data_IF_158005226835
#
_entry.id   IF_158005226835
#
_cell.length_a   1.000
_cell.length_b   1.000
_cell.length_c   1.000
_cell.angle_alpha   90.00
_cell.angle_beta   90.00
_cell.angle_gamma   90.00
#
_symmetry.space_group_name_H-M   'P 1'
#
loop_
_entity.id
_entity.type
_entity.pdbx_description
1 polymer ?
#
# COMPACT_ATOMS: atom_id res chain seq x y z
N UNK A 1 -0.95 -6.63 -8.09
CA UNK A 1 -0.71 -7.56 -8.06
C UNK A 1 -1.28 -8.06 -9.32
N UNK A 2 -2.22 -7.83 -9.96
CA UNK A 2 -2.79 -8.11 -11.29
C UNK A 2 -1.86 -8.33 -12.37
N UNK A 3 -0.75 -7.39 -12.34
CA UNK A 3 0.53 -7.09 -13.60
C UNK A 3 1.71 -8.10 -12.67
N UNK A 4 1.88 -7.39 -11.12
CA UNK A 4 3.84 -8.04 -10.92
C UNK A 4 3.12 -9.50 -10.20
N UNK A 5 1.60 -9.61 -9.59
CA UNK A 5 1.74 -10.65 -8.87
C UNK A 5 0.98 -12.25 -9.56
N UNK A 6 0.13 -12.27 -8.76
CA UNK A 6 0.02 -13.86 -9.45
C UNK A 6 -1.43 -13.77 -10.55
N UNK A 7 -1.61 -12.44 -10.43
CA UNK A 7 -2.99 -12.06 -11.73
C UNK A 7 -4.33 -12.04 -11.52
N UNK A 8 -5.37 -11.69 -12.14
CA UNK A 8 -6.20 -10.67 -11.92
C UNK A 8 -7.23 -12.50 -11.67
N UNK A 9 -6.75 -13.26 -12.13
CA UNK A 9 -8.03 -14.95 -11.83
C UNK A 9 -7.77 -15.31 -10.53
N UNK A 10 -6.29 -15.40 -9.90
CA UNK A 10 -5.88 -15.55 -8.55
C UNK A 10 -6.44 -14.64 -7.58
N UNK A 11 -6.34 -13.21 -7.87
CA UNK A 11 -7.38 -12.29 -6.68
C UNK A 11 -8.71 -12.15 -6.71
N UNK A 12 -9.15 -12.90 -8.06
CA UNK A 12 -10.73 -12.79 -7.91
C UNK A 12 -11.36 -13.80 -7.20
N UNK A 13 -10.63 -14.89 -7.46
CA UNK A 13 -10.60 -16.57 -6.28
C UNK A 13 -10.35 -16.00 -4.96
N UNK A 14 -9.43 -15.51 -4.70
CA UNK A 14 -9.12 -15.04 -3.39
C UNK A 14 -10.06 -13.78 -2.46
N UNK A 15 -10.44 -13.10 -3.59
CA UNK A 15 -11.87 -11.90 -2.89
C UNK A 15 -13.21 -13.17 -2.73
N UNK A 16 -13.50 -14.16 -3.74
CA UNK A 16 -14.74 -14.96 -3.44
C UNK A 16 -14.77 -15.69 -2.44
N UNK A 17 -13.40 -16.22 -2.11
CA UNK A 17 -13.05 -17.31 -0.77
C UNK A 17 -13.34 -16.54 0.59
N UNK A 18 -12.49 -14.92 0.40
CA UNK A 18 -12.96 -14.25 1.42
C UNK A 18 -14.77 -13.76 2.01
N UNK A 19 -15.67 -13.90 1.02
CA UNK A 19 -16.20 -13.24 0.78
C UNK A 19 -17.58 -14.84 1.02
N UNK A 20 -16.82 -15.84 0.70
CA UNK A 20 -17.68 -17.23 1.59
C UNK A 20 -17.11 -17.50 2.64
N UNK A 21 -16.41 -17.06 3.33
CA UNK A 21 -15.81 -17.17 4.93
C UNK A 21 -14.68 -18.27 4.72
N UNK A 22 -14.11 -18.34 4.05
CA UNK A 22 -13.30 -19.64 3.56
C UNK A 22 -11.76 -19.55 3.88
N UNK A 23 -11.27 -18.13 3.89
CA UNK A 23 -10.47 -17.27 4.41
C UNK A 23 -10.43 -15.82 4.57
N UNK A 24 -9.74 -15.48 5.44
CA UNK A 24 -9.56 -14.42 6.35
C UNK A 24 -9.13 -13.39 5.08
N UNK A 25 -9.27 -11.87 5.40
CA UNK A 25 -9.16 -11.06 4.21
C UNK A 25 -7.33 -10.96 4.62
N UNK A 26 -6.83 -11.28 5.21
CA UNK A 26 -5.42 -10.62 5.98
C UNK A 26 -4.83 -12.18 5.22
N UNK A 27 -5.32 -12.94 5.31
CA UNK A 27 -4.67 -14.29 4.36
C UNK A 27 -4.42 -14.17 3.47
N UNK A 28 -6.28 -13.83 2.75
CA UNK A 28 -5.69 -13.01 1.29
C UNK A 28 -4.73 -12.27 0.98
N UNK A 29 -5.23 -11.71 1.35
CA UNK A 29 -3.81 -9.86 1.22
C UNK A 29 -2.77 -10.42 1.29
N UNK A 30 -2.32 -10.97 2.48
CA UNK A 30 -0.55 -11.96 2.57
C UNK A 30 -0.42 -12.79 1.15
N UNK A 31 -1.65 -13.66 0.68
CA UNK A 31 -0.96 -14.35 -0.34
C UNK A 31 -1.09 -13.77 -1.37
N UNK A 32 -1.49 -12.34 -1.59
CA UNK A 32 -1.34 -11.49 -2.92
C UNK A 32 -0.27 -10.88 -2.83
N UNK A 33 -0.07 -10.18 -1.44
CA UNK A 33 1.32 -9.54 -1.99
C UNK A 33 2.49 -10.39 -1.86
N UNK A 34 2.69 -11.87 -1.52
CA UNK A 34 3.46 -12.60 -1.42
C UNK A 34 3.63 -13.41 -2.41
N UNK A 35 2.84 -13.34 -3.47
CA UNK A 35 2.93 -12.94 -5.09
C UNK A 35 3.97 -12.47 -6.11
N UNK A 36 4.30 -11.26 -5.76
CA UNK A 36 4.81 -10.28 -5.96
C UNK A 36 6.34 -10.43 -5.42
N UNK A 37 6.86 -10.68 -6.60
CA UNK A 37 8.46 -10.96 -6.58
C UNK A 37 9.27 -9.54 -6.76
N UNK A 38 9.08 -8.74 -7.46
CA UNK A 38 9.33 -7.41 -7.53
C UNK A 38 9.99 -6.93 -6.48
N UNK A 39 11.19 -6.60 -6.57
CA UNK A 39 11.98 -5.24 -5.22
C UNK A 39 11.14 -3.87 -4.49
N UNK A 40 11.27 -4.00 -3.42
CA UNK A 40 10.47 -3.09 -2.89
C UNK A 40 10.68 -1.60 -3.74
N UNK A 41 11.31 -1.35 -3.68
CA UNK A 41 11.73 0.22 -4.98
C UNK A 41 11.29 0.16 -6.32
N UNK A 42 11.24 -0.56 -6.50
CA UNK A 42 10.91 -1.30 -7.94
C UNK A 42 9.11 -1.08 -8.33
N UNK A 43 8.64 -1.67 -7.10
CA UNK A 43 7.12 -1.77 -6.70
C UNK A 43 6.97 -0.26 -6.84
N UNK A 44 7.55 0.87 -5.78
CA UNK A 44 7.22 1.72 -5.47
C UNK A 44 6.98 2.84 -6.78
N UNK A 45 8.37 2.54 -7.71
CA UNK A 45 8.22 3.11 -9.00
C UNK A 45 7.83 3.22 -9.62
N UNK A 46 6.65 1.78 -10.19
CA UNK A 46 6.01 1.23 -11.15
C UNK A 46 4.60 1.77 -10.11
N UNK A 47 4.34 1.76 -9.14
CA UNK A 47 2.46 2.52 -8.49
C UNK A 47 2.83 4.04 -8.57
N UNK A 48 4.39 4.91 -8.46
CA UNK A 48 4.36 5.92 -8.96
C UNK A 48 4.22 6.52 -10.03
N UNK A 49 4.55 5.53 -11.37
CA UNK A 49 4.21 5.77 -13.00
C UNK A 49 3.20 5.66 -13.36
N UNK A 50 1.91 5.02 -12.45
CA UNK A 50 1.16 4.97 -13.00
C UNK A 50 -0.25 4.66 -12.41
N UNK A 51 -0.05 5.74 -10.73
CA UNK A 51 -1.22 5.80 -10.37
C UNK A 51 -1.40 7.28 -10.59
N UNK A 52 -2.98 7.05 -10.44
CA UNK A 52 -2.98 8.87 -10.58
C UNK A 52 -4.19 9.18 -8.70
N UNK A 53 -4.00 10.41 -8.48
CA UNK A 53 -4.37 10.98 -7.15
C UNK A 53 -6.00 11.57 -7.18
N UNK A 54 -6.81 11.40 -6.54
CA UNK A 54 -7.92 11.86 -7.06
C UNK A 54 -7.95 13.44 -7.12
N UNK A 55 -8.67 13.71 -8.25
CA UNK A 55 -8.33 15.42 -8.64
C UNK A 55 -8.39 16.33 -7.82
N UNK A 56 -9.29 15.96 -6.79
CA UNK A 56 -10.06 17.39 -5.99
C UNK A 56 -9.32 16.57 -4.62
N UNK A 57 -8.07 15.87 -4.33
CA UNK A 57 -7.75 15.78 -3.05
C UNK A 57 -6.51 16.86 -2.48
N UNK A 58 -5.60 17.46 -4.03
CA UNK A 58 -4.50 18.40 -3.82
C UNK A 58 -5.51 19.91 -3.01
N UNK A 59 -6.71 19.93 -3.31
CA UNK A 59 -7.53 20.67 -2.79
C UNK A 59 -8.01 20.60 -1.25
N UNK A 60 -8.34 19.77 -1.01
CA UNK A 60 -9.47 19.11 -0.01
C UNK A 60 -7.65 19.08 1.02
N UNK A 61 -6.51 18.67 0.91
CA UNK A 61 -5.70 18.81 1.67
C UNK A 61 -4.86 20.42 1.81
N UNK A 62 -4.99 20.82 0.95
CA UNK A 62 -4.56 23.03 0.98
C UNK A 62 -5.88 23.35 2.42
N UNK A 63 -7.36 23.53 1.78
CA UNK A 63 -8.66 23.54 2.51
C UNK A 63 -8.36 23.12 4.20
N UNK A 64 -8.03 21.63 4.28
CA UNK A 64 -7.69 21.11 5.81
C UNK A 64 -6.24 21.50 6.33
N UNK A 65 -5.48 21.80 5.74
CA UNK A 65 -3.99 22.57 6.44
C UNK A 65 -4.72 24.08 7.33
N UNK A 66 -4.86 24.96 6.02
CA UNK A 66 -5.28 25.98 6.41
C UNK A 66 -6.61 26.47 7.37
N UNK A 67 -7.36 25.30 7.87
CA UNK A 67 -8.22 24.95 8.72
C UNK A 67 -8.21 24.51 10.43
N UNK A 68 -6.44 24.12 9.82
CA UNK A 68 -6.41 22.84 10.88
C UNK A 68 -7.02 22.12 11.07
N UNK A 69 -7.53 21.42 10.26
CA UNK A 69 -8.27 19.82 10.43
C UNK A 69 -7.25 18.99 9.90
N UNK A 70 -7.26 17.66 10.96
CA UNK A 70 -6.34 16.51 10.69
C UNK A 70 -6.49 16.12 9.81
N UNK A 71 -5.85 15.49 9.11
CA UNK A 71 -6.31 14.53 8.32
C UNK A 71 -5.91 12.76 8.47
N UNK A 72 -6.41 11.76 8.50
CA UNK A 72 -6.40 10.20 8.81
C UNK A 72 -6.48 9.55 7.89
N UNK A 73 -5.31 8.89 6.74
CA UNK A 73 -5.24 7.99 6.17
C UNK A 73 -5.57 6.18 7.46
N UNK A 74 -6.47 6.02 6.87
CA UNK A 74 -6.76 4.61 7.64
C UNK A 74 -6.43 3.47 6.09
N UNK A 75 -5.36 2.81 5.86
CA UNK A 75 -5.30 2.08 4.76
C UNK A 75 -4.79 0.86 5.03
N UNK A 76 -5.34 -0.53 4.41
CA UNK A 76 -4.65 -1.80 4.18
C UNK A 76 -3.48 -1.84 3.38
N UNK A 77 -3.08 -0.51 2.87
CA UNK A 77 -1.30 -0.81 2.02
C UNK A 77 -0.12 -0.66 2.91
N UNK A 78 0.80 0.34 2.44
CA UNK A 78 1.78 0.15 3.10
C UNK A 78 2.37 1.75 3.28
N UNK A 79 3.01 2.17 4.89
CA UNK A 79 3.33 3.56 5.14
C UNK A 79 4.23 4.04 4.16
N UNK A 80 4.96 3.22 3.44
CA UNK A 80 6.28 3.97 2.52
C UNK A 80 5.62 4.15 1.23
N UNK A 81 4.73 3.23 0.80
CA UNK A 81 4.04 3.60 -0.42
C UNK A 81 3.16 4.74 -0.43
N UNK A 82 2.51 4.43 0.75
CA UNK A 82 1.33 5.86 1.14
C UNK A 82 2.02 7.16 0.71
N UNK A 83 3.54 7.02 1.46
CA UNK A 83 4.60 8.15 1.79
C UNK A 83 4.93 8.54 0.29
N UNK A 84 5.44 7.89 -0.68
CA UNK A 84 5.72 8.28 -1.88
C UNK A 84 4.58 9.22 -2.62
N UNK A 85 3.80 8.21 -2.79
CA UNK A 85 2.79 8.60 -3.32
C UNK A 85 1.76 10.21 -3.05
N UNK A 86 1.65 10.80 -1.58
CA UNK A 86 1.59 11.82 -1.38
C UNK A 86 2.54 13.19 -1.42
N UNK A 87 3.81 12.34 -1.53
CA UNK A 87 5.38 13.18 -1.43
C UNK A 87 5.20 13.39 -3.52
N UNK A 88 5.41 12.57 -4.28
CA UNK A 88 4.92 12.59 -5.54
C UNK A 88 3.13 13.94 -5.73
N UNK A 89 2.67 13.28 -5.56
CA UNK A 89 1.45 14.20 -6.10
C UNK A 89 1.09 15.86 -5.29
N UNK A 90 1.67 15.81 -3.85
CA UNK A 90 1.89 17.24 -3.19
C UNK A 90 2.99 18.08 -3.70
N UNK A 91 4.30 17.57 -4.00
CA UNK A 91 5.33 18.08 -4.09
C UNK A 91 6.11 17.97 -3.04
N UNK A 92 5.75 17.82 -1.60
CA UNK A 92 6.27 17.84 -0.69
C UNK A 92 5.81 17.12 0.60
N UNK A 93 6.29 16.79 1.97
CA UNK A 93 5.53 15.98 3.00
C UNK A 93 4.69 16.27 3.26
N UNK A 94 3.85 15.82 3.38
CA UNK A 94 2.64 16.52 4.29
C UNK A 94 2.81 16.40 5.36
N UNK A 95 2.21 17.90 6.23
CA UNK A 95 2.62 18.10 7.52
C UNK A 95 0.82 17.71 8.87
N UNK A 96 0.41 17.98 8.08
CA UNK A 96 -1.10 17.21 8.75
C UNK A 96 -1.65 16.02 8.58
N UNK A 97 -1.30 15.22 7.94
CA UNK A 97 -1.53 13.82 7.78
C UNK A 97 -0.87 12.55 8.78
N UNK A 98 -1.85 11.89 9.46
CA UNK A 98 -1.31 10.89 10.16
C UNK A 98 -1.75 9.66 9.23
N UNK A 99 -0.67 8.70 9.18
CA UNK A 99 -1.32 7.34 8.37
C UNK A 99 -1.00 5.94 9.04
N UNK A 100 -2.20 5.49 9.42
CA UNK A 100 -2.16 4.30 10.01
C UNK A 100 -2.58 3.25 8.81
N UNK A 101 -1.08 2.32 8.68
CA UNK A 101 -1.19 1.58 7.79
C UNK A 101 -0.40 0.39 8.08
N UNK A 102 -0.22 -0.74 7.52
CA UNK A 102 0.51 -1.80 7.70
C UNK A 102 2.28 -1.03 6.90
N UNK A 103 3.34 -1.69 7.31
CA UNK A 103 4.55 -1.27 7.44
C UNK A 103 5.55 -2.76 6.46
N UNK A 104 6.52 -2.45 5.75
CA UNK A 104 7.27 -3.61 5.12
C UNK A 104 8.33 -3.68 5.48
N UNK A 105 8.86 -5.27 5.85
CA UNK A 105 10.14 -5.78 6.75
C UNK A 105 11.09 -7.10 4.95
N UNK A 106 12.03 -7.13 6.00
CA UNK A 106 12.67 -8.16 5.09
C UNK A 106 11.88 -9.65 5.32
N UNK A 107 11.50 -10.18 4.08
CA UNK A 107 11.53 -11.61 4.18
C UNK A 107 12.64 -12.17 3.90
N UNK A 108 12.47 -13.45 4.63
CA UNK A 108 13.70 -14.32 5.04
C UNK A 108 15.36 -13.60 4.81
N UNK A 109 15.02 -12.63 5.84
CA UNK A 109 16.84 -12.19 6.01
C UNK A 109 17.11 -11.23 4.56
N UNK A 110 16.64 -11.56 3.90
CA UNK A 110 16.66 -10.42 2.74
C UNK A 110 16.70 -9.35 2.44
N UNK A 111 17.44 -8.38 2.10
CA UNK A 111 17.25 -6.92 1.70
C UNK A 111 16.09 -6.40 0.91
N UNK A 112 14.90 -5.81 1.06
CA UNK A 112 13.63 -5.34 0.51
C UNK A 112 13.62 -5.20 -0.55
N UNK A 113 14.60 -4.60 -1.47
CA UNK A 113 14.64 -4.13 -2.91
C UNK A 113 15.82 -5.14 -3.63
N UNK A 114 15.61 -6.28 -3.30
CA UNK A 114 16.06 -7.65 -3.84
C UNK A 114 14.76 -8.39 -4.36
N UNK A 115 15.26 -9.36 -5.03
CA UNK A 115 13.94 -10.13 -5.99
C UNK A 115 13.26 -10.80 -4.82
N UNK A 116 12.01 -10.98 -4.19
CA UNK A 116 11.10 -11.39 -3.15
C UNK A 116 11.50 -10.97 -1.99
N UNK A 117 12.51 -10.09 -1.64
CA UNK A 117 12.94 -9.65 -0.43
C UNK A 117 11.99 -8.84 0.65
N UNK A 118 10.69 -8.60 0.40
CA UNK A 118 9.82 -7.79 1.00
C UNK A 118 8.52 -8.71 1.33
N UNK A 119 8.56 -8.46 2.48
CA UNK A 119 7.14 -8.83 3.17
C UNK A 119 6.41 -8.03 3.39
N UNK A 120 4.75 -7.66 3.97
CA UNK A 120 4.12 -7.17 4.66
C UNK A 120 3.90 -7.26 6.32
N UNK A 121 4.12 -6.36 6.95
CA UNK A 121 4.02 -6.25 8.69
C UNK A 121 2.74 -5.36 8.99
N UNK A 122 1.55 -6.08 9.53
CA UNK A 122 0.61 -5.94 9.93
C UNK A 122 0.57 -4.91 10.91
N UNK A 123 -0.23 -3.82 11.02
CA UNK A 123 0.25 -3.02 12.04
C UNK A 123 -0.17 -3.55 13.22
N UNK A 124 -1.67 -4.73 12.86
CA UNK A 124 -2.68 -4.43 14.45
C UNK A 124 -1.95 -5.70 15.06
N UNK A 125 -1.01 -6.68 14.81
CA UNK A 125 -0.30 -7.77 15.10
C UNK A 125 0.97 -7.46 16.35
N UNK A 126 0.53 -6.28 17.20
CA UNK A 126 1.26 -5.98 18.30
C UNK A 126 0.50 -6.12 19.95
#
# INVERSE_FOLDING_TARGET
TDNLGYGREKRRQGNLDVLANKMSFRDSFREMLDSVKTPFNECIRVLLENMELDPHFTEFYNWARDHNVPIVILSSGMVPIIQALLVKFLGHEPENIQIVANQVASRDGKDINSEGGWQIVYHDDR
#
